data_IF_004943136257
#
_entry.id   IF_004943136257
#
_cell.length_a   1.000
_cell.length_b   1.000
_cell.length_c   1.000
_cell.angle_alpha   90.00
_cell.angle_beta   90.00
_cell.angle_gamma   90.00
#
_symmetry.space_group_name_H-M   'P 1'
#
loop_
_entity.id
_entity.type
_entity.pdbx_description
1 polymer ?
#
# COMPACT_ATOMS: atom_id res chain seq x y z
N UNK A 1 -2.32 -26.67 -5.77
CA UNK A 1 -3.75 -25.52 -5.98
C UNK A 1 -4.26 -25.20 -7.06
N UNK A 2 -5.45 -25.26 -7.34
CA UNK A 2 -5.61 -24.21 -8.87
C UNK A 2 -5.72 -22.83 -8.49
N UNK A 3 -5.37 -21.88 -9.30
CA UNK A 3 -5.59 -20.82 -8.92
C UNK A 3 -6.85 -20.60 -9.36
N UNK A 4 -7.83 -20.25 -8.47
CA UNK A 4 -9.14 -19.50 -8.70
C UNK A 4 -8.96 -18.07 -8.78
N UNK A 5 -9.41 -17.84 -10.10
CA UNK A 5 -9.74 -16.32 -10.83
C UNK A 5 -10.68 -15.65 -10.00
N UNK A 6 -10.52 -14.67 -9.49
CA UNK A 6 -10.85 -13.45 -9.21
C UNK A 6 -11.75 -13.52 -10.22
N UNK A 7 -13.26 -13.39 -10.34
CA UNK A 7 -13.65 -12.71 -11.18
C UNK A 7 -14.57 -11.53 -10.97
N UNK A 8 -14.16 -9.77 -12.09
CA UNK A 8 -14.81 -8.97 -11.55
C UNK A 8 -16.24 -9.31 -12.78
N UNK A 9 -17.30 -8.46 -12.58
CA UNK A 9 -18.11 -8.40 -12.81
C UNK A 9 -19.40 -6.96 -12.69
N UNK A 10 -19.38 -6.33 -14.20
CA UNK A 10 -20.11 -4.98 -13.33
C UNK A 10 -21.78 -5.15 -14.20
N UNK A 11 -22.52 -4.97 -13.39
CA UNK A 11 -24.22 -5.02 -13.49
C UNK A 11 -24.80 -3.77 -13.61
N UNK A 12 -25.04 -2.89 -13.86
CA UNK A 12 -25.90 -2.17 -14.01
C UNK A 12 -24.52 -0.60 -13.17
N UNK A 13 -25.01 -0.57 -11.79
CA UNK A 13 -24.04 0.48 -10.96
C UNK A 13 -23.75 -0.31 -10.14
N UNK A 14 -23.01 -1.56 -10.33
CA UNK A 14 -22.72 -2.39 -9.04
C UNK A 14 -21.72 -3.22 -10.14
N UNK A 15 -20.23 -3.09 -9.21
CA UNK A 15 -18.82 -3.95 -9.64
C UNK A 15 -19.09 -5.41 -8.72
N UNK A 16 -18.97 -6.46 -9.09
CA UNK A 16 -19.04 -7.57 -8.06
C UNK A 16 -18.02 -8.42 -8.27
N UNK A 17 -16.91 -8.67 -7.63
CA UNK A 17 -15.79 -9.44 -7.32
C UNK A 17 -16.06 -10.72 -6.59
N UNK A 18 -15.75 -11.89 -7.06
CA UNK A 18 -16.12 -12.94 -6.49
C UNK A 18 -14.89 -14.29 -6.95
N UNK A 19 -15.08 -14.92 -5.57
CA UNK A 19 -14.06 -16.29 -5.77
C UNK A 19 -14.65 -17.16 -4.66
N UNK A 20 -15.13 -18.44 -4.89
CA UNK A 20 -15.56 -19.45 -3.76
C UNK A 20 -14.16 -19.96 -3.18
N UNK A 21 -13.19 -19.67 -3.21
CA UNK A 21 -11.82 -20.29 -2.79
C UNK A 21 -11.28 -19.16 -2.17
N UNK A 22 -11.95 -18.17 -1.42
CA UNK A 22 -11.08 -16.91 -1.03
C UNK A 22 -11.32 -17.39 0.22
N UNK A 23 -10.09 -16.87 1.27
CA UNK A 23 -10.22 -16.99 2.82
C UNK A 23 -11.22 -16.63 3.47
N UNK A 24 -11.80 -17.08 3.89
CA UNK A 24 -13.50 -16.50 4.63
C UNK A 24 -13.53 -14.75 4.65
N UNK A 25 -11.96 -14.10 5.43
CA UNK A 25 -11.55 -12.51 5.75
C UNK A 25 -11.53 -12.37 4.46
N UNK A 26 -11.02 -12.73 3.62
CA UNK A 26 -10.26 -11.57 2.42
C UNK A 26 -11.20 -10.50 1.83
N UNK A 27 -12.21 -10.91 1.76
CA UNK A 27 -13.49 -9.72 1.27
C UNK A 27 -13.88 -8.57 2.33
N UNK A 28 -13.91 -9.34 3.79
CA UNK A 28 -14.45 -8.95 4.78
C UNK A 28 -13.08 -7.54 4.88
N UNK A 29 -11.81 -7.98 5.07
CA UNK A 29 -10.63 -6.95 5.14
C UNK A 29 -10.22 -6.09 4.38
N UNK A 30 -10.73 -6.42 2.81
CA UNK A 30 -11.18 -5.25 1.72
C UNK A 30 -12.41 -4.18 2.27
N UNK A 31 -13.71 -4.74 2.58
CA UNK A 31 -14.89 -3.96 3.44
C UNK A 31 -14.05 -3.07 4.24
N UNK A 32 -13.70 -3.76 5.27
CA UNK A 32 -13.03 -3.31 6.61
C UNK A 32 -12.43 -2.20 5.90
N UNK A 33 -11.34 -2.00 5.82
CA UNK A 33 -10.55 -1.29 4.93
C UNK A 33 -11.08 0.14 4.17
N UNK A 34 -12.23 -0.47 3.40
CA UNK A 34 -12.86 0.81 2.46
C UNK A 34 -13.67 1.27 3.48
N UNK A 35 -14.13 0.95 4.38
CA UNK A 35 -15.19 1.81 5.54
C UNK A 35 -13.84 2.80 6.49
N UNK A 36 -12.90 2.43 6.73
CA UNK A 36 -11.85 2.90 8.00
C UNK A 36 -11.27 4.10 6.98
N UNK A 37 -10.72 4.02 5.82
CA UNK A 37 -10.92 4.87 4.78
C UNK A 37 -11.61 6.00 4.88
N UNK A 38 -13.12 5.66 4.40
CA UNK A 38 -14.15 6.80 3.92
C UNK A 38 -14.40 7.54 5.49
N UNK A 39 -14.10 6.82 6.51
CA UNK A 39 -14.36 7.71 8.01
C UNK A 39 -13.30 8.12 7.91
N UNK A 40 -12.24 8.37 7.37
CA UNK A 40 -11.40 9.54 7.53
C UNK A 40 -11.35 10.27 6.39
N UNK A 41 -12.55 10.31 5.61
CA UNK A 41 -12.77 11.60 5.04
C UNK A 41 -12.27 11.44 3.48
N UNK A 42 -11.71 10.07 2.94
CA UNK A 42 -11.45 9.72 1.55
C UNK A 42 -12.53 9.02 0.99
N UNK A 43 -12.81 9.28 -0.51
CA UNK A 43 -13.87 8.94 -1.07
C UNK A 43 -13.31 7.76 -1.67
N UNK A 44 -13.95 6.76 -1.30
CA UNK A 44 -13.73 5.22 -1.91
C UNK A 44 -15.21 4.24 -2.47
N UNK A 45 -14.91 3.36 -3.11
CA UNK A 45 -16.19 2.70 -4.04
C UNK A 45 -16.99 2.06 -2.40
N UNK A 46 -18.23 2.43 -2.32
CA UNK A 46 -19.13 2.45 -1.29
C UNK A 46 -19.51 0.65 -1.49
N UNK A 47 -19.19 0.13 -0.39
CA UNK A 47 -19.60 -1.55 -0.25
C UNK A 47 -20.92 -1.79 -0.05
N UNK A 48 -21.71 -2.46 -0.97
CA UNK A 48 -23.11 -2.62 -1.06
C UNK A 48 -23.31 -4.20 -0.39
N UNK A 49 -22.67 -5.01 -0.38
CA UNK A 49 -23.01 -6.18 -0.02
C UNK A 49 -21.58 -7.01 0.22
N UNK A 50 -21.02 -7.58 0.92
CA UNK A 50 -19.95 -8.76 1.51
C UNK A 50 -20.31 -9.74 2.12
N UNK A 51 -19.67 -10.86 1.81
CA UNK A 51 -19.25 -12.35 2.40
C UNK A 51 -18.19 -12.74 2.15
N UNK A 52 -17.99 -13.99 2.60
CA UNK A 52 -16.66 -14.98 2.52
C UNK A 52 -16.52 -15.49 1.00
N UNK A 53 -17.32 -14.69 -0.03
CA UNK A 53 -16.39 -15.30 -1.53
C UNK A 53 -17.24 -14.53 -1.99
N UNK A 54 -17.69 -12.93 -1.75
CA UNK A 54 -17.82 -11.76 -2.36
C UNK A 54 -18.07 -10.85 -2.20
N UNK A 55 -17.44 -9.63 -2.51
CA UNK A 55 -17.98 -8.31 -2.44
C UNK A 55 -18.41 -7.33 -3.69
N UNK A 56 -19.50 -7.04 -3.27
CA UNK A 56 -20.08 -5.91 -3.99
C UNK A 56 -20.03 -4.34 -3.86
N UNK A 57 -19.37 -3.06 -5.11
CA UNK A 57 -19.07 -2.32 -4.65
C UNK A 57 -19.70 -1.57 -5.95
N UNK A 58 -19.71 0.29 -5.53
CA UNK A 58 -20.37 0.79 -6.16
C UNK A 58 -19.77 0.94 -7.28
N UNK A 59 -19.92 0.51 -8.26
CA UNK A 59 -19.46 1.05 -10.00
C UNK A 59 -19.21 2.57 -10.29
N UNK A 60 -17.50 2.52 -10.38
CA UNK A 60 -17.41 4.19 -10.33
C UNK A 60 -17.33 4.63 -11.93
N UNK A 61 -18.00 5.81 -12.59
CA UNK A 61 -17.82 6.46 -13.92
C UNK A 61 -16.46 7.20 -13.73
N UNK A 62 -15.42 6.35 -14.57
CA UNK A 62 -14.22 6.76 -15.25
C UNK A 62 -14.48 8.13 -15.90
N UNK A 63 -13.55 9.27 -15.38
CA UNK A 63 -13.20 10.86 -16.11
C UNK A 63 -11.88 10.75 -16.23
N UNK A 64 -11.41 11.85 -16.88
CA UNK A 64 -9.84 11.92 -17.39
C UNK A 64 -9.42 12.83 -16.62
N UNK A 65 -8.22 12.24 -15.26
CA UNK A 65 -7.51 12.90 -14.97
C UNK A 65 -6.99 14.78 -15.01
N UNK A 66 -7.43 15.35 -14.26
CA UNK A 66 -6.96 17.45 -14.14
C UNK A 66 -5.85 17.27 -13.16
N UNK A 67 -5.08 18.40 -13.93
CA UNK A 67 -4.13 18.78 -12.14
C UNK A 67 -5.50 19.60 -11.31
N UNK A 68 -5.99 20.00 -11.23
CA UNK A 68 -7.02 20.09 -10.03
C UNK A 68 -7.50 19.51 -9.01
N UNK A 69 -7.90 18.41 -9.69
CA UNK A 69 -8.37 16.92 -9.33
C UNK A 69 -7.01 16.21 -8.28
N UNK A 70 -6.06 16.06 -9.57
CA UNK A 70 -5.22 15.46 -8.83
C UNK A 70 -4.36 16.36 -7.06
N UNK A 71 -4.57 17.75 -7.40
CA UNK A 71 -4.34 18.23 -6.48
C UNK A 71 -4.77 18.08 -5.10
N UNK A 72 -6.44 18.36 -5.29
CA UNK A 72 -7.78 17.96 -4.27
C UNK A 72 -7.20 16.49 -3.59
N UNK A 73 -6.87 15.78 -4.70
CA UNK A 73 -6.59 14.24 -4.49
C UNK A 73 -5.67 14.42 -3.23
N UNK A 74 -4.27 15.03 -3.54
CA UNK A 74 -3.47 14.66 -2.69
C UNK A 74 -3.94 15.44 -1.30
N UNK A 75 -4.30 16.30 -1.42
CA UNK A 75 -4.87 17.02 0.11
C UNK A 75 -6.36 16.06 0.70
N UNK A 76 -6.57 15.36 -0.02
CA UNK A 76 -7.79 14.54 0.80
C UNK A 76 -7.24 13.13 1.68
N UNK A 77 -5.81 12.68 0.52
CA UNK A 77 -4.88 12.03 1.01
C UNK A 77 -3.94 12.13 2.17
N UNK A 78 -3.73 13.14 1.76
CA UNK A 78 -2.81 14.00 3.86
C UNK A 78 -4.03 13.98 4.69
N UNK A 79 -5.52 14.12 4.83
CA UNK A 79 -6.11 14.53 6.08
C UNK A 79 -6.51 12.81 5.52
N UNK A 80 -6.35 11.89 5.35
CA UNK A 80 -7.06 10.43 5.40
C UNK A 80 -5.69 9.96 6.45
N UNK A 81 -4.26 10.04 5.98
CA UNK A 81 -3.08 9.86 6.76
C UNK A 81 -3.03 10.34 8.52
N UNK A 82 -3.77 11.81 8.42
CA UNK A 82 -3.76 12.28 9.44
C UNK A 82 -4.88 12.25 10.54
N UNK A 83 -5.61 10.78 10.32
CA UNK A 83 -6.56 10.82 11.20
C UNK A 83 -6.14 9.35 12.22
N UNK A 84 -4.67 9.29 11.70
CA UNK A 84 -4.21 8.04 12.49
C UNK A 84 -4.83 6.79 12.64
N UNK A 85 -3.52 5.98 12.86
CA UNK A 85 -3.78 4.43 13.34
C UNK A 85 -3.26 4.30 14.74
N UNK A 86 -3.73 3.42 15.31
CA UNK A 86 -3.68 2.49 16.62
C UNK A 86 -1.86 2.18 17.00
N UNK A 87 -1.65 1.78 15.63
CA UNK A 87 -0.09 1.59 16.10
C UNK A 87 0.58 0.73 14.31
N UNK A 88 1.95 0.97 14.47
CA UNK A 88 2.49 0.85 13.03
C UNK A 88 2.00 -1.07 13.08
N UNK A 89 1.33 -1.56 11.60
CA UNK A 89 0.74 -2.51 11.74
C UNK A 89 -0.83 -2.96 12.45
N UNK A 90 -1.65 -1.58 12.69
CA UNK A 90 -2.74 -1.61 13.14
C UNK A 90 -3.25 -2.26 11.64
N UNK A 91 -4.52 -3.03 12.23
CA UNK A 91 -5.75 -3.40 11.26
C UNK A 91 -6.98 -2.15 11.35
N UNK A 92 -7.52 -2.19 10.14
CA UNK A 92 -8.83 -0.92 10.45
C UNK A 92 -9.23 -1.20 11.91
N UNK A 93 -9.73 0.08 12.42
CA UNK A 93 -10.87 0.09 13.66
C UNK A 93 -11.90 -1.25 13.74
N UNK A 94 -11.51 -1.90 15.07
CA UNK A 94 -12.70 -3.03 14.78
C UNK A 94 -12.93 -4.06 14.16
N UNK A 95 -11.88 -4.11 13.41
CA UNK A 95 -11.48 -5.68 12.52
C UNK A 95 -10.63 -6.60 12.76
N UNK A 96 -10.95 -8.02 13.19
CA UNK A 96 -9.95 -8.48 13.97
C UNK A 96 -9.44 -10.00 12.96
N UNK A 97 -10.05 -10.19 11.78
CA UNK A 97 -9.42 -10.94 10.76
C UNK A 97 -8.10 -10.65 9.95
N UNK A 98 -7.98 -11.84 9.37
CA UNK A 98 -6.86 -11.22 8.39
C UNK A 98 -6.64 -9.98 7.27
N UNK A 99 -5.21 -9.56 7.13
CA UNK A 99 -5.34 -9.06 6.40
C UNK A 99 -4.59 -9.25 5.09
N UNK A 100 -4.78 -8.83 4.06
CA UNK A 100 -4.23 -8.92 2.62
C UNK A 100 -3.59 -8.40 1.49
N UNK A 101 -2.58 -8.39 0.66
CA UNK A 101 -2.07 -7.86 0.05
C UNK A 101 -2.04 -8.79 -1.27
N UNK A 102 -2.87 -7.95 -2.57
CA UNK A 102 -3.00 -9.31 -3.37
C UNK A 102 -3.82 -10.07 -2.59
N UNK A 103 -3.55 -11.36 -3.09
CA UNK A 103 -4.21 -12.74 -2.31
C UNK A 103 -3.20 -12.99 -1.20
N UNK A 104 -2.33 -12.35 -0.88
CA UNK A 104 -1.16 -12.74 0.52
C UNK A 104 -1.60 -12.09 1.85
N UNK A 105 -1.58 -13.39 2.84
CA UNK A 105 -1.68 -12.96 4.09
C UNK A 105 -0.52 -11.71 4.51
N UNK A 106 -1.20 -10.42 5.22
CA UNK A 106 -0.38 -9.33 6.05
C UNK A 106 -1.02 -9.84 7.43
N UNK A 107 0.51 -9.52 8.24
CA UNK A 107 0.20 -9.85 9.57
C UNK A 107 -0.31 -8.08 10.36
N UNK A 108 -0.87 -8.61 11.20
CA UNK A 108 -1.31 -7.26 12.08
C UNK A 108 -0.52 -7.12 13.64
N UNK A 109 0.61 -7.61 13.33
CA UNK A 109 1.09 -7.30 14.69
C UNK A 109 1.55 -5.87 15.14
N UNK A 110 1.59 -5.49 16.15
CA UNK A 110 2.15 -3.88 16.28
C UNK A 110 3.04 -3.92 16.59
N UNK A 111 3.70 -3.05 15.97
CA UNK A 111 5.42 -2.43 16.82
C UNK A 111 5.19 -0.90 17.37
N UNK A 112 6.40 -0.98 18.68
CA UNK A 112 6.70 0.80 18.34
C UNK A 112 7.23 1.41 17.61
N UNK A 113 7.83 0.83 16.75
CA UNK A 113 8.76 1.58 15.56
C UNK A 113 8.34 1.23 14.28
N UNK A 114 8.48 2.02 13.27
CA UNK A 114 8.14 2.07 12.19
C UNK A 114 8.95 1.22 11.55
N UNK A 115 9.85 1.28 11.61
CA UNK A 115 11.53 -0.05 10.75
C UNK A 115 11.21 -1.23 11.04
N UNK A 116 11.05 -1.17 12.39
CA UNK A 116 10.73 -2.73 13.36
C UNK A 116 9.39 -3.20 12.54
N UNK A 117 8.71 -2.73 12.76
CA UNK A 117 7.31 -3.20 11.89
C UNK A 117 7.38 -3.69 10.41
N UNK A 118 7.74 -2.32 9.44
CA UNK A 118 8.34 -2.75 8.38
C UNK A 118 9.14 -3.56 7.94
N UNK A 119 10.17 -3.95 8.15
CA UNK A 119 10.76 -4.63 8.00
C UNK A 119 10.07 -6.12 8.34
N UNK A 120 10.11 -6.22 9.35
CA UNK A 120 9.68 -7.90 9.80
C UNK A 120 8.16 -8.00 9.43
N UNK A 121 7.43 -7.29 9.10
CA UNK A 121 5.85 -7.68 8.88
C UNK A 121 5.31 -7.35 7.84
N UNK A 122 6.60 -6.37 6.59
CA UNK A 122 6.11 -5.73 5.33
C UNK A 122 6.79 -6.47 4.41
N UNK A 123 8.21 -6.23 4.49
CA UNK A 123 9.63 -6.85 3.43
C UNK A 123 9.94 -8.14 3.86
N UNK A 124 10.50 -8.80 4.99
CA UNK A 124 10.88 -9.77 4.75
C UNK A 124 10.18 -10.95 4.84
N UNK A 125 8.82 -10.96 4.93
CA UNK A 125 7.81 -12.31 4.72
C UNK A 125 7.74 -12.23 3.44
N UNK A 126 7.82 -11.87 2.28
CA UNK A 126 7.30 -11.39 0.93
C UNK A 126 9.01 -11.90 0.04
N UNK A 127 9.83 -11.08 0.86
CA UNK A 127 11.01 -11.01 -0.20
C UNK A 127 11.88 -12.94 0.46
N UNK A 128 11.21 -13.64 1.40
CA UNK A 128 11.52 -15.07 1.68
C UNK A 128 10.76 -16.06 0.44
N UNK A 129 9.49 -15.31 0.14
CA UNK A 129 8.99 -16.16 -1.23
C UNK A 129 9.56 -15.52 -2.18
N UNK A 130 9.95 -14.54 -2.34
CA UNK A 130 10.63 -13.86 -3.79
C UNK A 130 12.03 -14.81 -3.74
N UNK A 131 12.92 -15.02 -2.72
CA UNK A 131 13.90 -16.67 -2.52
C UNK A 131 13.59 -17.53 -3.43
N UNK A 132 12.41 -18.01 -2.56
CA UNK A 132 12.11 -19.52 -2.90
C UNK A 132 11.73 -19.64 -4.35
N UNK A 133 11.19 -18.22 -4.95
CA UNK A 133 10.66 -18.40 -5.98
C UNK A 133 11.65 -17.91 -7.28
N UNK A 134 12.83 -17.97 -6.53
CA UNK A 134 13.93 -17.58 -7.47
C UNK A 134 13.94 -15.92 -8.18
N UNK A 135 13.09 -15.40 -7.72
CA UNK A 135 12.96 -14.12 -8.38
C UNK A 135 14.26 -13.04 -7.69
N UNK A 136 14.56 -13.39 -6.50
CA UNK A 136 15.45 -13.03 -6.34
C UNK A 136 16.69 -14.13 -5.46
N UNK A 137 18.02 -13.49 -6.53
CA UNK A 137 19.46 -14.44 -6.32
C UNK A 137 20.10 -14.18 -4.87
N UNK A 138 20.42 -15.19 -4.33
CA UNK A 138 21.25 -14.71 -3.41
C UNK A 138 22.37 -14.10 -2.80
N UNK A 139 23.28 -13.35 -3.61
CA UNK A 139 23.78 -12.04 -3.85
C UNK A 139 22.38 -11.15 -3.53
N UNK A 140 21.51 -10.79 -4.29
CA UNK A 140 20.45 -9.70 -4.04
C UNK A 140 20.06 -9.91 -2.72
N UNK A 141 19.85 -10.87 -2.15
CA UNK A 141 19.23 -11.62 -1.30
C UNK A 141 19.71 -10.66 0.32
N UNK A 142 20.93 -10.88 0.28
CA UNK A 142 22.42 -10.20 1.24
C UNK A 142 22.07 -8.65 1.50
N UNK A 143 22.14 -7.86 0.03
CA UNK A 143 22.13 -6.50 0.27
C UNK A 143 20.79 -6.29 0.35
N UNK A 144 19.40 -7.13 0.31
CA UNK A 144 18.71 -6.77 0.61
C UNK A 144 18.32 -6.33 2.27
N UNK A 145 18.84 -8.05 2.54
CA UNK A 145 19.17 -8.09 4.13
C UNK A 145 19.72 -6.85 5.00
N UNK A 146 21.19 -6.59 4.21
CA UNK A 146 21.86 -5.40 4.93
C UNK A 146 20.86 -4.29 5.15
N UNK A 147 19.98 -3.81 4.16
CA UNK A 147 19.58 -2.64 3.59
C UNK A 147 18.06 -2.78 4.92
N UNK A 148 17.74 -3.72 4.79
CA UNK A 148 16.59 -4.47 6.17
C UNK A 148 16.75 -4.49 7.11
N UNK A 149 18.19 -4.73 7.62
CA UNK A 149 18.92 -4.15 8.91
C UNK A 149 19.04 -3.08 9.69
N UNK A 150 19.43 -2.54 8.38
CA UNK A 150 20.03 -0.88 8.84
C UNK A 150 18.19 0.24 9.09
N UNK A 151 17.48 -0.54 8.09
CA UNK A 151 15.96 0.35 8.34
C UNK A 151 15.39 -0.33 9.91
N UNK A 152 15.51 -1.75 9.54
CA UNK A 152 14.55 -2.04 10.91
C UNK A 152 15.70 -1.63 13.03
N UNK A 153 16.95 -0.91 12.20
CA UNK A 153 17.51 -0.73 13.54
C UNK A 153 17.00 1.04 13.87
N UNK A 154 15.83 1.49 12.86
CA UNK A 154 15.08 2.52 13.14
C UNK A 154 16.23 3.85 12.09
N UNK A 155 17.19 3.32 11.23
CA UNK A 155 18.00 4.79 10.25
C UNK A 155 17.41 5.84 10.22
N UNK A 156 16.00 5.32 9.74
CA UNK A 156 14.87 6.00 9.10
C UNK A 156 13.36 6.64 9.93
N UNK A 157 13.39 5.71 11.06
CA UNK A 157 12.38 6.11 11.96
C UNK A 157 12.66 8.09 11.82
N UNK A 158 10.97 8.30 12.79
CA UNK A 158 10.74 9.32 13.21
C UNK A 158 9.83 9.59 13.82
N UNK A 159 9.53 10.59 14.17
CA UNK A 159 8.28 10.95 14.92
C UNK A 159 7.06 11.01 14.76
N UNK A 160 6.87 10.57 13.20
CA UNK A 160 5.46 10.58 12.37
C UNK A 160 4.78 9.69 12.97
N UNK A 161 3.63 10.00 13.50
CA UNK A 161 2.75 8.39 13.79
C UNK A 161 2.31 7.98 12.85
N UNK A 162 1.70 6.78 13.40
CA UNK A 162 1.03 5.73 12.10
C UNK A 162 0.28 6.30 11.86
N UNK A 163 -0.04 6.39 10.15
CA UNK A 163 -1.26 7.18 10.11
C UNK A 163 -1.69 6.20 8.86
N UNK A 164 -3.26 6.16 8.74
CA UNK A 164 -4.05 5.38 8.03
C UNK A 164 -3.58 5.13 6.32
N UNK A 165 -2.96 4.11 6.36
CA UNK A 165 -2.16 3.83 4.72
C UNK A 165 -3.40 2.95 4.29
N UNK A 166 -4.16 3.63 2.88
CA UNK A 166 -4.49 2.39 1.45
C UNK A 166 -3.90 1.16 1.89
N UNK A 167 -2.01 1.44 1.60
CA UNK A 167 -1.44 0.00 1.58
C UNK A 167 -0.86 -0.44 0.54
N UNK A 168 -2.07 -0.26 -0.73
CA UNK A 168 -1.61 -1.27 -2.11
C UNK A 168 -2.09 0.15 -2.89
N UNK A 169 -1.27 1.66 -2.99
CA UNK A 169 -1.76 2.71 -3.62
C UNK A 169 -1.03 2.99 -4.82
N UNK A 170 -1.18 2.03 -5.97
CA UNK A 170 -0.74 2.57 -6.96
C UNK A 170 -1.87 2.68 -8.20
N UNK A 171 -1.48 3.05 -9.36
CA UNK A 171 -2.31 3.99 -10.28
C UNK A 171 -3.56 3.33 -10.75
N UNK A 172 -3.40 1.87 -10.46
CA UNK A 172 -4.60 1.08 -10.54
C UNK A 172 -5.88 1.35 -9.81
N UNK A 173 -5.20 1.49 -8.75
CA UNK A 173 -6.76 1.54 -7.46
C UNK A 173 -6.88 3.24 -7.36
N UNK A 174 -6.23 3.75 -8.27
CA UNK A 174 -6.77 5.20 -8.08
C UNK A 174 -7.85 5.44 -9.04
N UNK A 175 -8.98 5.46 -8.88
CA UNK A 175 -9.87 6.00 -10.26
C UNK A 175 -10.52 7.35 -10.47
N UNK A 176 -10.01 8.16 -11.44
CA UNK A 176 -10.62 9.40 -11.75
C UNK A 176 -11.67 9.83 -12.08
N UNK A 177 -12.56 9.87 -11.36
CA UNK A 177 -14.72 10.24 -11.64
C UNK A 177 -14.48 11.91 -11.91
N UNK A 178 -16.36 12.03 -12.45
CA UNK A 178 -16.36 13.41 -12.19
C UNK A 178 -16.32 14.18 -10.70
N UNK A 179 -16.88 13.15 -9.84
CA UNK A 179 -16.30 13.98 -8.63
C UNK A 179 -15.69 14.19 -7.64
N UNK A 180 -14.37 13.62 -8.71
CA UNK A 180 -12.97 13.73 -7.82
C UNK A 180 -12.17 12.23 -7.82
N UNK A 181 -10.89 11.91 -7.00
CA UNK A 181 -10.98 10.86 -7.01
C UNK A 181 -11.35 9.51 -5.64
N UNK A 182 -11.64 8.40 -6.07
CA UNK A 182 -12.27 7.24 -5.49
C UNK A 182 -11.38 6.33 -5.57
N UNK A 183 -10.70 5.72 -4.17
CA UNK A 183 -9.68 4.66 -4.18
C UNK A 183 -10.96 3.19 -3.69
N UNK A 184 -9.73 2.07 -4.33
CA UNK A 184 -10.03 1.08 -4.04
C UNK A 184 -9.11 -0.06 -4.11
N UNK A 185 -10.18 -1.02 -3.84
CA UNK A 185 -8.79 -2.67 -3.60
C UNK A 185 -7.53 -2.12 -2.43
N UNK A 186 -8.32 -1.69 -1.18
CA UNK A 186 -6.89 -1.37 0.12
C UNK A 186 -6.64 -2.78 0.69
N UNK A 187 -5.41 -2.49 0.59
CA UNK A 187 -4.81 -3.54 1.72
C UNK A 187 -4.10 -2.56 3.42
N UNK A 188 -5.49 -1.92 3.62
CA UNK A 188 -5.70 -0.99 4.67
C UNK A 188 -4.73 -1.36 5.88
N UNK A 189 -3.92 -0.50 6.14
CA UNK A 189 -2.98 -0.66 8.17
C UNK A 189 -2.60 0.93 8.40
N UNK A 190 -2.48 0.70 9.69
CA UNK A 190 -1.39 1.74 10.46
C UNK A 190 -0.17 1.65 9.83
N UNK A 191 0.77 2.36 9.15
CA UNK A 191 1.84 2.72 8.57
C UNK A 191 2.79 4.13 8.87
N UNK A 192 3.75 3.59 7.97
CA UNK A 192 3.85 5.63 7.56
C UNK A 192 4.06 6.10 6.05
N UNK A 193 3.15 7.34 6.58
CA UNK A 193 2.46 7.86 5.19
C UNK A 193 3.24 7.83 3.68
N UNK A 194 4.61 8.17 4.14
CA UNK A 194 5.55 8.05 2.73
C UNK A 194 5.45 6.56 2.10
N UNK A 195 4.99 5.79 2.30
CA UNK A 195 4.40 4.55 1.75
C UNK A 195 3.56 4.60 0.69
N UNK A 196 2.51 4.88 0.81
CA UNK A 196 1.53 5.36 -0.04
C UNK A 196 1.56 6.10 -1.47
N UNK A 197 2.47 7.40 -0.73
CA UNK A 197 2.79 8.04 -1.80
C UNK A 197 4.24 8.11 -2.68
N UNK A 198 5.44 6.79 -2.13
CA UNK A 198 6.20 5.83 -2.52
C UNK A 198 5.91 4.95 -3.62
N UNK A 199 4.25 4.33 -3.40
CA UNK A 199 3.69 3.51 -4.45
C UNK A 199 3.11 3.97 -5.59
N UNK A 200 2.73 5.51 -5.26
CA UNK A 200 2.16 5.91 -6.64
C UNK A 200 3.46 6.72 -7.60
N UNK A 201 4.99 6.55 -6.79
CA UNK A 201 5.65 6.84 -7.67
C UNK A 201 6.45 5.84 -8.14
N UNK A 202 6.14 4.53 -7.73
CA UNK A 202 6.54 3.23 -8.17
C UNK A 202 6.33 3.13 -9.57
N UNK A 203 4.92 2.90 -9.71
CA UNK A 203 4.04 2.88 -10.95
C UNK A 203 3.60 3.92 -11.62
N UNK A 204 4.07 5.12 -11.07
CA UNK A 204 3.47 6.69 -11.68
C UNK A 204 1.59 6.52 -11.64
N UNK A 205 1.77 8.13 -11.79
CA UNK A 205 0.69 8.28 -11.08
C UNK A 205 -0.11 9.51 -11.84
N UNK A 206 -0.92 10.06 -12.75
CA UNK A 206 -1.64 11.13 -13.61
C UNK A 206 -1.63 12.10 -12.66
N UNK A 207 -0.78 13.41 -12.62
CA UNK A 207 0.01 14.50 -12.34
C UNK A 207 0.22 14.15 -11.07
N UNK A 208 1.26 13.00 -11.01
CA UNK A 208 2.02 13.29 -9.41
C UNK A 208 2.41 14.32 -8.41
N UNK A 209 3.30 15.00 -9.81
CA UNK A 209 3.75 16.17 -8.71
C UNK A 209 2.78 17.18 -8.09
N UNK A 210 1.34 17.49 -8.66
CA UNK A 210 0.16 18.09 -8.44
C UNK A 210 -0.50 17.31 -7.14
N UNK A 211 -0.42 15.95 -7.57
CA UNK A 211 -0.79 14.61 -6.18
C UNK A 211 -0.09 15.53 -4.57
N UNK A 212 1.15 15.26 -5.28
CA UNK A 212 2.21 15.66 -3.89
C UNK A 212 2.30 17.56 -3.35
N UNK A 213 2.17 18.08 -4.50
CA UNK A 213 1.55 19.60 -4.09
C UNK A 213 0.41 19.76 -3.24
N UNK A 214 -0.56 19.33 -3.58
CA UNK A 214 -1.96 18.89 -2.89
C UNK A 214 -1.70 18.36 -1.08
N UNK A 215 -0.22 17.26 -1.21
CA UNK A 215 -0.57 16.72 -0.40
C UNK A 215 0.55 17.50 0.79
N UNK A 216 1.48 18.33 0.30
CA UNK A 216 1.94 18.85 0.97
C UNK A 216 1.59 20.29 1.37
N UNK A 217 0.22 21.01 0.76
CA UNK A 217 -0.12 22.07 1.65
C UNK A 217 -1.23 21.63 2.38
N UNK A 218 -1.51 20.17 3.34
CA UNK A 218 -2.27 19.73 3.80
C UNK A 218 -1.56 19.73 5.10
N UNK A 219 -0.20 18.45 4.62
CA UNK A 219 1.12 18.13 5.68
C UNK A 219 1.95 18.28 4.89
N UNK A 220 3.02 19.07 5.01
CA UNK A 220 4.13 19.10 5.04
C UNK A 220 4.52 17.44 4.60
N UNK A 221 5.54 17.20 3.65
CA UNK A 221 6.54 15.97 4.12
C UNK A 221 7.49 16.92 4.48
N UNK A 222 8.23 15.48 5.50
CA UNK A 222 9.76 15.89 5.96
C UNK A 222 10.78 16.71 5.00
N UNK A 223 11.62 16.91 4.95
CA UNK A 223 12.53 17.83 3.82
C UNK A 223 13.22 16.68 3.62
N UNK A 224 13.81 16.07 2.14
CA UNK A 224 14.72 15.16 1.82
C UNK A 224 13.37 13.83 1.74
N UNK A 225 11.96 14.02 1.77
CA UNK A 225 11.28 12.55 1.69
C UNK A 225 11.51 12.03 0.19
N UNK A 226 11.81 12.91 -0.81
CA UNK A 226 12.21 12.11 -1.92
C UNK A 226 13.27 10.91 -2.12
N UNK A 227 14.40 11.64 -1.56
CA UNK A 227 14.97 10.40 -1.19
C UNK A 227 14.72 9.15 -0.25
N UNK A 228 14.07 9.17 0.40
CA UNK A 228 13.56 8.31 1.21
C UNK A 228 12.60 7.32 0.52
N UNK A 229 12.19 7.73 -0.66
CA UNK A 229 11.44 7.05 -1.71
C UNK A 229 11.82 5.69 -1.68
N UNK A 230 13.27 5.25 -2.07
CA UNK A 230 13.42 3.87 -2.14
C UNK A 230 13.34 2.91 -0.91
N UNK A 231 13.29 3.56 0.42
CA UNK A 231 13.21 2.90 1.59
C UNK A 231 11.91 2.45 1.57
N UNK A 232 10.98 3.68 1.54
CA UNK A 232 9.20 3.25 1.57
C UNK A 232 9.08 2.16 -0.11
N UNK A 233 9.38 1.73 -0.58
CA UNK A 233 9.72 0.76 -1.87
C UNK A 233 9.70 -0.56 -1.83
N UNK A 234 10.30 -0.70 -0.75
CA UNK A 234 11.02 -2.19 -0.19
C UNK A 234 10.15 -3.11 -0.16
N UNK A 235 9.00 -2.71 0.68
CA UNK A 235 7.50 -3.52 0.71
C UNK A 235 7.10 -3.67 -1.02
N UNK A 236 6.62 -2.66 -1.29
CA UNK A 236 5.67 -2.96 -2.95
C UNK A 236 6.49 -4.19 -3.69
N UNK A 237 7.98 -3.53 -3.83
CA UNK A 237 8.83 -4.57 -4.36
C UNK A 237 9.04 -5.65 -4.40
N UNK A 238 9.10 -6.18 -2.81
CA UNK A 238 9.02 -7.31 -2.47
C UNK A 238 7.73 -8.01 -2.29
N UNK A 239 6.74 -7.76 -2.33
CA UNK A 239 5.53 -8.06 -2.62
C UNK A 239 5.01 -8.75 -4.08
N UNK A 240 5.56 -7.54 -5.21
CA UNK A 240 5.99 -8.16 -6.63
C UNK A 240 6.81 -8.82 -7.17
N UNK A 241 8.07 -8.65 -6.51
CA UNK A 241 9.18 -10.18 -6.73
C UNK A 241 8.43 -11.30 -6.14
N UNK A 242 7.72 -11.57 -4.99
CA UNK A 242 7.06 -12.70 -4.87
C UNK A 242 6.06 -13.67 -5.27
N UNK A 243 5.41 -12.48 -6.22
CA UNK A 243 4.55 -13.39 -7.54
C UNK A 243 4.59 -12.85 -9.10
N UNK A 244 5.50 -11.94 -9.36
CA UNK A 244 5.59 -11.52 -11.04
C UNK A 244 7.13 -11.83 -11.86
N UNK A 245 8.16 -12.32 -10.68
CA UNK A 245 9.48 -12.50 -11.35
C UNK A 245 10.85 -11.75 -11.19
N UNK A 246 11.80 -12.23 -11.97
CA UNK A 246 13.22 -11.18 -11.25
C UNK A 246 13.18 -10.28 -11.76
N UNK A 247 12.41 -9.43 -12.44
CA UNK A 247 12.40 -8.51 -12.89
C UNK A 247 12.22 -7.18 -11.70
N UNK A 248 11.22 -7.57 -10.99
CA UNK A 248 10.88 -7.11 -9.62
C UNK A 248 11.81 -7.38 -9.10
N UNK A 249 12.67 -8.20 -8.72
CA UNK A 249 13.50 -8.87 -7.68
C UNK A 249 14.89 -7.80 -8.04
N UNK A 250 14.62 -7.63 -9.63
CA UNK A 250 16.25 -6.37 -9.51
C UNK A 250 15.36 -5.22 -9.09
N UNK A 251 14.39 -4.73 -9.58
CA UNK A 251 13.75 -3.06 -8.78
C UNK A 251 13.83 -2.97 -6.96
N UNK A 252 13.80 -4.18 -6.73
CA UNK A 252 13.87 -4.64 -5.55
C UNK A 252 15.44 -4.17 -4.97
N UNK A 253 16.01 -5.06 -5.33
CA UNK A 253 17.79 -4.99 -4.98
C UNK A 253 18.19 -3.32 -5.57
N UNK A 254 18.34 -3.03 -6.33
CA UNK A 254 18.11 -1.89 -6.82
C UNK A 254 17.72 -0.93 -5.51
N UNK A 255 16.53 -0.40 -5.07
CA UNK A 255 15.82 0.24 -3.82
C UNK A 255 16.73 -0.11 -2.72
N UNK A 256 17.40 -1.65 -2.25
CA UNK A 256 18.33 -2.13 -1.40
C UNK A 256 19.36 -1.07 -1.56
N UNK A 257 20.14 -0.89 -2.54
CA UNK A 257 20.76 -0.36 -2.40
C UNK A 257 21.23 0.85 -2.09
N UNK A 258 19.80 1.74 -2.92
CA UNK A 258 19.98 3.00 -2.62
C UNK A 258 19.50 3.43 -1.33
N UNK A 259 18.83 2.03 -0.38
CA UNK A 259 18.35 2.35 0.86
C UNK A 259 19.86 2.35 1.43
N UNK A 260 21.76 1.68 1.49
CA UNK A 260 22.22 1.46 1.88
C UNK A 260 23.24 3.02 1.85
N UNK A 261 23.19 3.41 0.96
CA UNK A 261 23.85 4.34 -0.02
C UNK A 261 23.29 5.65 1.15
N UNK A 262 21.94 5.63 1.43
CA UNK A 262 21.26 6.77 2.38
C UNK A 262 21.76 6.77 3.49
N UNK A 263 21.57 5.61 4.33
CA UNK A 263 22.50 5.56 5.92
C UNK A 263 23.38 5.56 5.86
N UNK A 264 24.55 5.52 4.75
CA UNK A 264 25.99 5.24 5.05
C UNK A 264 26.13 7.38 4.52
N UNK A 265 25.18 7.57 4.68
CA UNK A 265 25.51 9.24 4.25
C UNK A 265 25.13 10.66 5.65
N UNK A 266 24.53 9.77 6.43
CA UNK A 266 24.07 10.17 7.82
C UNK A 266 24.98 9.84 8.79
#
# INVERSE_FOLDING_TARGET
>A
MRSGRLFGVSTGDVFRKHDPHAHPDFFRAEAAGLAWLAEAGMPVAAVRSVSEHHIELDRIAEASPSAGTAREFGAVLARMHDAGAAGFGAAPDHYDGQLFIGRRPMSRTVHATWGSFYIAERVLPFLRIAVDAGSVTDRQCRDIEAACDLVAAGAFDDDDPPSRLHGDLWNGNVLWSPRGVVLIDPAAHGGHRETDLAMLALFGCPHLGRVVDGYESAHPLRAGWEHRVPVHQLHPLAVHAAGYGAGYGRELHRAALATLELGGST
#
